data_IF_990768470000
#
_entry.id   IF_990768470000
#
_cell.length_a   1.000
_cell.length_b   1.000
_cell.length_c   1.000
_cell.angle_alpha   90.00
_cell.angle_beta   90.00
_cell.angle_gamma   90.00
#
_symmetry.space_group_name_H-M   'P 1'
#
loop_
_entity.id
_entity.type
_entity.pdbx_description
1 polymer ?
#
# COMPACT_ATOMS: atom_id res chain seq x y z
N UNK A 1 -15.16 23.20 -18.57
CA UNK A 1 -14.73 22.27 -17.51
C UNK A 1 -15.54 20.92 -17.94
N UNK A 2 -14.68 20.13 -18.13
CA UNK A 2 -14.96 18.50 -18.23
C UNK A 2 -15.78 18.38 -16.87
N UNK A 3 -16.67 17.94 -17.16
CA UNK A 3 -17.59 16.98 -16.02
C UNK A 3 -16.76 15.58 -15.66
N UNK A 4 -16.43 15.35 -14.90
CA UNK A 4 -15.79 14.19 -14.58
C UNK A 4 -16.82 13.24 -14.03
N UNK A 5 -16.63 11.96 -14.65
CA UNK A 5 -17.15 10.76 -14.12
C UNK A 5 -17.04 10.53 -12.34
N UNK A 6 -18.15 9.73 -11.89
CA UNK A 6 -18.12 9.93 -10.54
C UNK A 6 -17.29 8.84 -10.39
N UNK A 7 -16.78 7.67 -11.44
CA UNK A 7 -15.62 6.81 -11.28
C UNK A 7 -14.25 7.93 -11.32
N UNK A 8 -13.58 8.40 -11.96
CA UNK A 8 -12.78 9.24 -12.01
C UNK A 8 -12.64 9.86 -10.70
N UNK A 9 -13.62 10.54 -10.11
CA UNK A 9 -13.60 11.40 -8.72
C UNK A 9 -13.11 10.28 -7.81
N UNK A 10 -13.76 9.13 -7.93
CA UNK A 10 -13.53 7.97 -6.97
C UNK A 10 -12.21 7.80 -7.18
N UNK A 11 -11.69 7.46 -8.23
CA UNK A 11 -10.06 7.52 -8.97
C UNK A 11 -9.14 8.04 -7.86
N UNK A 12 -9.51 9.23 -8.52
CA UNK A 12 -8.63 10.50 -7.61
C UNK A 12 -8.58 10.46 -6.24
N UNK A 13 -9.80 9.95 -5.66
CA UNK A 13 -9.56 10.71 -4.01
C UNK A 13 -8.94 9.79 -3.52
N UNK A 14 -8.79 7.85 -3.83
CA UNK A 14 -8.93 7.13 -3.65
C UNK A 14 -7.28 7.30 -3.93
N UNK A 15 -6.96 7.79 -4.86
CA UNK A 15 -4.89 7.50 -5.61
C UNK A 15 -4.64 8.79 -4.08
N UNK A 16 -5.30 9.83 -3.90
CA UNK A 16 -4.99 11.14 -3.07
C UNK A 16 -4.25 10.21 -1.80
N UNK A 17 -5.75 9.65 -1.23
CA UNK A 17 -5.45 8.96 0.19
C UNK A 17 -4.94 7.91 0.31
N UNK A 18 -4.50 7.44 -0.74
CA UNK A 18 -3.25 6.40 -0.78
C UNK A 18 -2.32 6.87 -0.57
N UNK A 19 -1.63 7.76 -1.74
CA UNK A 19 -0.69 8.54 -1.36
C UNK A 19 -0.06 9.37 -0.20
N UNK A 20 -1.23 9.82 0.62
CA UNK A 20 -1.16 10.06 1.80
C UNK A 20 -1.12 9.63 3.06
N UNK A 21 -1.76 8.00 3.01
CA UNK A 21 -1.59 6.91 3.61
C UNK A 21 -0.06 6.34 3.65
N UNK A 22 0.06 6.28 2.34
CA UNK A 22 1.88 6.16 1.90
C UNK A 22 2.64 6.63 2.70
N UNK A 23 2.83 7.98 2.74
CA UNK A 23 3.23 9.28 3.15
C UNK A 23 3.42 9.03 4.65
N UNK A 24 2.32 9.49 5.12
CA UNK A 24 2.42 9.04 7.06
C UNK A 24 2.65 7.35 7.30
N UNK A 25 2.45 6.61 6.56
CA UNK A 25 2.83 5.38 7.19
C UNK A 25 4.73 4.64 6.86
N UNK A 26 5.33 5.39 5.26
CA UNK A 26 6.76 5.58 5.54
C UNK A 26 7.20 6.39 6.59
N UNK A 27 6.83 8.02 6.58
CA UNK A 27 7.07 8.66 7.88
C UNK A 27 7.26 7.82 9.19
N UNK A 28 6.52 7.25 9.43
CA UNK A 28 6.39 6.20 10.71
C UNK A 28 7.18 5.11 10.62
N UNK A 29 7.98 4.58 9.67
CA UNK A 29 8.23 3.49 9.06
C UNK A 29 9.83 4.48 9.29
N UNK A 30 9.60 5.01 8.85
CA UNK A 30 11.29 5.55 8.68
C UNK A 30 11.66 6.38 9.92
N UNK A 31 10.86 6.49 10.62
CA UNK A 31 10.75 7.42 11.91
C UNK A 31 11.05 6.16 12.82
N UNK A 32 10.63 5.08 13.16
CA UNK A 32 10.91 4.03 13.81
C UNK A 32 11.98 3.35 13.50
N UNK A 33 12.53 3.16 12.10
CA UNK A 33 13.86 2.98 12.20
C UNK A 33 14.78 3.78 11.87
N UNK A 34 14.65 5.05 11.59
CA UNK A 34 16.06 5.92 11.98
C UNK A 34 16.15 5.78 13.98
N UNK A 35 15.17 5.83 14.99
CA UNK A 35 15.43 5.70 15.59
C UNK A 35 16.29 4.47 16.28
N UNK A 36 15.51 3.32 15.49
CA UNK A 36 16.01 1.94 15.61
C UNK A 36 17.51 1.81 15.08
N UNK A 37 17.75 2.33 14.14
CA UNK A 37 19.30 2.68 13.58
C UNK A 37 20.05 3.89 13.84
N UNK A 38 19.51 4.54 14.65
CA UNK A 38 20.41 5.59 15.32
C UNK A 38 20.62 5.07 16.31
N UNK A 39 19.63 4.81 17.24
CA UNK A 39 20.28 4.66 18.69
C UNK A 39 20.72 2.87 19.05
N UNK A 40 20.84 2.07 18.07
CA UNK A 40 20.66 0.49 18.21
C UNK A 40 21.70 0.07 17.06
N UNK A 41 21.82 0.14 16.21
CA UNK A 41 22.70 -0.48 14.88
C UNK A 41 23.18 0.92 13.69
N UNK A 42 24.03 1.62 14.10
CA UNK A 42 24.61 2.31 13.31
C UNK A 42 25.54 1.66 11.88
N UNK A 43 25.35 0.71 11.99
CA UNK A 43 26.31 0.02 10.88
C UNK A 43 25.69 -0.63 10.11
N UNK A 44 24.45 -1.10 10.30
CA UNK A 44 23.75 -2.42 9.86
C UNK A 44 22.66 -1.40 8.77
N UNK A 45 22.38 -0.05 8.21
CA UNK A 45 21.52 0.73 7.39
C UNK A 45 22.28 0.12 5.64
N UNK A 46 23.37 0.56 5.41
CA UNK A 46 24.22 -0.07 4.04
C UNK A 46 24.16 -1.31 4.03
N UNK A 47 24.72 -2.14 5.07
CA UNK A 47 24.58 -3.78 4.92
C UNK A 47 23.08 -4.45 4.76
N UNK A 48 22.10 -4.36 5.08
CA UNK A 48 20.89 -4.28 5.27
C UNK A 48 20.34 -4.35 3.91
N UNK A 49 20.04 -2.69 3.60
CA UNK A 49 19.84 -2.41 2.14
C UNK A 49 20.30 -3.10 0.99
N UNK A 50 21.97 -3.97 1.05
CA UNK A 50 22.21 -4.21 0.08
C UNK A 50 22.36 -5.91 0.62
N UNK A 51 22.29 -6.34 1.87
CA UNK A 51 21.82 -7.69 2.21
C UNK A 51 20.18 -7.84 1.37
N UNK A 52 19.11 -7.17 1.41
CA UNK A 52 17.64 -7.02 1.08
C UNK A 52 17.73 -7.33 -0.05
N UNK A 53 18.23 -6.29 -1.09
CA UNK A 53 18.30 -6.50 -2.14
C UNK A 53 19.19 -7.53 -2.90
N UNK A 54 20.42 -8.37 -2.54
CA UNK A 54 21.29 -9.57 -2.89
C UNK A 54 20.36 -10.61 -2.42
N UNK A 55 19.38 -11.22 -1.63
CA UNK A 55 17.99 -11.94 -1.09
C UNK A 55 17.31 -11.79 -2.40
N UNK A 56 16.46 -10.58 -2.59
CA UNK A 56 15.38 -10.64 -3.72
C UNK A 56 15.80 -10.69 -4.56
N UNK A 57 17.33 -10.36 -5.59
CA UNK A 57 17.80 -10.72 -6.27
C UNK A 57 17.97 -11.99 -6.77
N UNK A 58 18.52 -12.89 -6.11
CA UNK A 58 18.63 -14.55 -5.66
C UNK A 58 17.05 -15.24 -5.62
N UNK A 59 16.50 -14.58 -5.02
CA UNK A 59 15.09 -15.01 -5.30
C UNK A 59 14.38 -15.17 -6.83
N UNK A 60 14.15 -14.07 -7.44
CA UNK A 60 13.82 -13.47 -8.14
C UNK A 60 14.56 -14.83 -9.78
N UNK A 61 16.03 -14.53 -9.36
CA UNK A 61 16.88 -14.95 -10.14
C UNK A 61 16.32 -16.69 -10.37
N UNK A 62 16.03 -17.83 -9.24
CA UNK A 62 15.70 -18.50 -9.08
C UNK A 62 14.19 -19.12 -9.49
N UNK A 63 13.28 -18.08 -9.03
CA UNK A 63 12.29 -18.39 -9.85
C UNK A 63 12.50 -18.13 -11.10
N UNK A 64 12.86 -17.01 -11.79
CA UNK A 64 12.88 -17.52 -13.63
C UNK A 64 13.67 -18.66 -13.75
N UNK A 65 14.92 -19.01 -13.52
CA UNK A 65 15.59 -20.41 -13.47
C UNK A 65 14.49 -21.60 -13.60
N UNK A 66 13.41 -21.93 -12.79
CA UNK A 66 12.58 -22.40 -12.35
C UNK A 66 13.04 -23.49 -11.24
N UNK A 67 13.89 -22.89 -10.32
CA UNK A 67 14.15 -23.11 -9.35
C UNK A 67 13.63 -22.87 -8.02
N UNK A 68 12.31 -23.40 -8.23
CA UNK A 68 11.15 -23.55 -6.82
C UNK A 68 10.47 -24.75 -6.76
N UNK A 69 10.16 -24.71 -5.42
CA UNK A 69 8.60 -25.87 -5.03
C UNK A 69 7.67 -25.48 -5.17
N UNK A 70 6.62 -26.29 -5.94
CA UNK A 70 5.06 -25.90 -5.44
C UNK A 70 4.58 -26.61 -3.82
N UNK A 71 4.29 -25.64 -3.16
CA UNK A 71 3.96 -26.00 -1.49
C UNK A 71 2.46 -26.53 -1.65
N UNK A 72 1.68 -25.98 -2.80
CA UNK A 72 0.34 -26.16 -2.75
C UNK A 72 -0.41 -24.61 -3.03
N UNK A 73 -1.39 -25.19 -3.52
CA UNK A 73 -2.71 -23.82 -4.63
C UNK A 73 -1.65 -22.72 -5.68
N UNK A 74 -1.54 -21.83 -5.19
CA UNK A 74 -0.70 -20.68 -5.68
C UNK A 74 0.55 -20.33 -5.26
N UNK A 75 1.23 -21.44 -4.12
CA UNK A 75 2.33 -20.94 -3.62
C UNK A 75 3.36 -21.73 -3.81
N UNK A 76 4.86 -20.82 -3.88
CA UNK A 76 6.11 -21.99 -4.38
C UNK A 76 6.89 -21.35 -3.05
N UNK A 77 7.47 -21.88 -2.67
CA UNK A 77 8.67 -21.81 -1.96
C UNK A 77 9.94 -22.15 -2.73
N UNK A 78 10.95 -20.91 -2.73
CA UNK A 78 11.85 -20.49 -3.37
C UNK A 78 13.43 -20.03 -2.45
N UNK A 79 14.15 -20.60 -2.49
CA UNK A 79 15.60 -20.27 -1.91
C UNK A 79 16.08 -19.00 -2.41
N UNK A 80 16.52 -17.87 -1.62
CA UNK A 80 17.64 -16.96 -2.14
C UNK A 80 18.64 -17.04 -2.10
N UNK A 81 20.03 -16.44 -2.54
CA UNK A 81 21.03 -16.27 -2.56
C UNK A 81 21.97 -17.20 -1.28
N UNK A 82 21.53 -17.07 -0.24
CA UNK A 82 22.02 -17.27 1.07
C UNK A 82 21.33 -18.41 1.35
N UNK A 83 20.69 -19.22 0.77
CA UNK A 83 19.74 -20.51 0.89
C UNK A 83 18.46 -20.36 1.85
N UNK A 84 18.09 -19.22 2.75
CA UNK A 84 16.91 -19.03 2.97
C UNK A 84 15.58 -19.40 2.31
N UNK A 85 14.90 -19.84 2.96
CA UNK A 85 13.90 -20.43 2.27
C UNK A 85 12.27 -19.33 2.44
N UNK A 86 11.70 -19.15 1.48
CA UNK A 86 11.03 -18.07 0.78
C UNK A 86 9.42 -18.49 0.50
N UNK A 87 8.38 -18.23 0.80
CA UNK A 87 7.18 -18.70 0.36
C UNK A 87 6.46 -17.58 -0.26
N UNK A 88 6.30 -18.05 -1.41
CA UNK A 88 5.56 -16.67 -2.41
C UNK A 88 4.22 -16.77 -2.91
N UNK A 89 3.22 -16.47 -2.94
CA UNK A 89 1.84 -16.81 -3.70
C UNK A 89 2.01 -16.17 -4.88
N UNK A 90 1.58 -16.87 -5.54
CA UNK A 90 1.27 -16.51 -7.55
C UNK A 90 -0.46 -15.53 -7.77
N UNK A 91 -1.23 -16.07 -6.30
CA UNK A 91 -2.44 -15.03 -6.30
C UNK A 91 -2.78 -13.83 -6.85
N UNK A 92 -3.27 -13.57 -8.13
CA UNK A 92 -3.66 -12.00 -8.16
C UNK A 92 -4.04 -11.12 -7.26
N UNK A 93 -3.38 -9.87 -7.34
CA UNK A 93 -3.23 -9.01 -6.28
C UNK A 93 -4.80 -8.87 -5.72
N UNK A 94 -5.97 -8.73 -6.75
CA UNK A 94 -7.24 -9.21 -6.38
C UNK A 94 -7.24 -9.48 -5.83
N UNK A 95 -7.05 -11.00 -5.51
CA UNK A 95 -7.99 -11.73 -4.96
C UNK A 95 -6.99 -12.19 -3.31
N UNK A 96 -5.94 -11.76 -3.45
CA UNK A 96 -5.06 -11.18 -2.27
C UNK A 96 -5.83 -9.99 -1.31
N UNK A 97 -6.61 -8.77 -2.04
CA UNK A 97 -6.91 -7.73 -1.24
C UNK A 97 -8.06 -7.84 -1.08
N UNK A 98 -8.93 -8.59 -2.01
CA UNK A 98 -10.60 -8.75 -1.39
C UNK A 98 -11.11 -9.04 0.07
N UNK A 99 -10.67 -9.67 0.64
CA UNK A 99 -10.66 -10.48 1.92
C UNK A 99 -10.34 -9.12 2.61
N UNK A 100 -9.32 -8.16 2.76
CA UNK A 100 -9.00 -6.67 3.27
C UNK A 100 -10.37 -6.34 2.96
N UNK A 101 -10.95 -5.82 1.49
CA UNK A 101 -11.69 -4.51 1.55
C UNK A 101 -13.03 -5.62 2.36
N UNK A 102 -13.28 -6.34 1.96
CA UNK A 102 -14.48 -7.18 2.69
C UNK A 102 -14.61 -6.90 4.47
N UNK A 103 -13.52 -6.96 5.25
CA UNK A 103 -13.57 -6.70 6.36
C UNK A 103 -13.70 -5.05 6.88
N UNK A 104 -13.10 -4.42 5.92
CA UNK A 104 -13.18 -2.49 5.86
C UNK A 104 -13.71 -2.11 5.59
N UNK A 105 -15.32 -3.01 4.99
CA UNK A 105 -16.53 -2.53 4.49
C UNK A 105 -16.81 -1.31 5.20
N UNK A 106 -17.42 -1.33 6.14
CA UNK A 106 -18.28 -0.54 6.74
C UNK A 106 -17.47 0.47 7.20
N UNK A 107 -16.31 0.67 7.71
CA UNK A 107 -15.41 2.16 7.66
C UNK A 107 -15.04 2.60 6.56
N UNK A 108 -15.28 1.94 5.03
CA UNK A 108 -15.19 2.47 4.32
C UNK A 108 -16.55 3.60 3.50
N UNK A 109 -17.58 2.71 4.03
CA UNK A 109 -18.64 3.41 3.71
C UNK A 109 -18.87 4.59 4.43
N UNK A 110 -18.48 4.28 5.71
CA UNK A 110 -18.19 5.65 6.92
C UNK A 110 -17.62 6.89 6.70
N UNK A 111 -16.45 6.57 6.00
CA UNK A 111 -15.28 7.78 5.50
C UNK A 111 -16.13 8.32 4.58
N UNK A 112 -17.26 7.76 3.63
CA UNK A 112 -17.44 8.14 2.35
C UNK A 112 -18.90 8.94 2.48
N UNK A 113 -19.82 8.72 3.91
CA UNK A 113 -20.55 9.37 4.41
C UNK A 113 -20.44 10.91 4.65
N UNK A 114 -19.42 10.53 5.18
CA UNK A 114 -18.21 12.23 6.03
C UNK A 114 -17.65 12.80 4.98
N UNK A 115 -17.50 12.63 3.88
CA UNK A 115 -17.06 13.53 2.86
C UNK A 115 -18.02 13.74 2.06
N UNK A 116 -19.07 13.06 1.95
CA UNK A 116 -20.13 13.89 1.18
C UNK A 116 -21.25 14.60 2.08
N UNK A 117 -21.15 14.12 3.46
CA UNK A 117 -21.39 15.37 4.08
C UNK A 117 -20.52 17.00 4.34
N UNK A 118 -19.59 16.86 3.89
CA UNK A 118 -18.51 17.67 3.98
C UNK A 118 -18.60 18.43 2.75
N UNK A 119 -18.59 18.13 1.53
CA UNK A 119 -19.26 18.52 -0.07
C UNK A 119 -20.43 19.47 0.60
N UNK A 120 -21.75 18.38 0.74
CA UNK A 120 -22.65 19.12 0.95
C UNK A 120 -22.83 20.22 1.99
N UNK A 121 -22.19 20.42 2.70
CA UNK A 121 -22.16 21.78 3.37
C UNK A 121 -21.27 22.73 2.80
N UNK A 122 -20.18 22.41 2.31
CA UNK A 122 -19.50 23.49 1.33
C UNK A 122 -19.78 24.11 0.08
N UNK A 123 -21.08 23.35 -0.50
CA UNK A 123 -21.76 23.62 -1.60
C UNK A 123 -23.02 24.52 -0.56
N UNK A 124 -23.74 24.15 0.39
CA UNK A 124 -24.38 25.10 0.92
C UNK A 124 -23.64 26.27 1.54
N UNK A 125 -22.65 26.70 1.40
CA UNK A 125 -22.15 27.75 2.26
C UNK A 125 -21.91 28.25 0.59
N UNK A 126 -21.21 28.05 -0.59
CA UNK A 126 -21.24 28.56 -1.44
C UNK A 126 -22.72 29.14 -2.37
N UNK A 127 -23.66 28.11 -1.66
CA UNK A 127 -24.77 28.96 -2.67
C UNK A 127 -25.25 29.98 -1.77
N UNK A 128 -25.06 30.05 -0.10
CA UNK A 128 -25.76 31.09 0.71
C UNK A 128 -24.49 32.64 0.31
N UNK A 129 -23.65 32.52 0.31
CA UNK A 129 -22.48 33.21 0.04
C UNK A 129 -22.77 34.03 -1.62
N UNK A 130 -23.40 32.92 -2.81
CA UNK A 130 -23.54 33.69 -3.94
C UNK A 130 -25.15 34.25 -3.75
N UNK A 131 -25.76 34.20 -2.99
CA UNK A 131 -27.27 34.26 -2.92
C UNK A 131 -27.25 36.07 -1.91
N UNK A 132 -25.92 35.75 -1.27
CA UNK A 132 -25.92 37.34 -0.41
C UNK A 132 -25.18 38.59 -1.14
N UNK A 133 -24.72 38.23 -2.37
CA UNK A 133 -24.49 39.22 -3.44
C UNK A 133 -25.44 39.76 -4.60
#
# INVERSE_FOLDING_TARGET
>A
MEIKSNDEVREELLVEAMNKLKTQAKEVIDGVMSDLYCDYLPHVVTDTDSNIGNRVSGVIKNLIAGKFEKVGGSMVKVSDSYQAEHFISFSSWDAMVKPLCDLMGPEIVGARVKQLEHEVASLNQQLESAWRR
#
